data_IF_997954221278
#
_entry.id   IF_997954221278
#
_cell.length_a   1.000
_cell.length_b   1.000
_cell.length_c   1.000
_cell.angle_alpha   90.00
_cell.angle_beta   90.00
_cell.angle_gamma   90.00
#
_symmetry.space_group_name_H-M   'P 1'
#
loop_
_entity.id
_entity.type
_entity.pdbx_description
1 polymer ?
#
# COMPACT_ATOMS: atom_id res chain seq x y z
N UNK A 1 28.72 -0.31 2.83
CA UNK A 1 28.95 0.86 3.64
C UNK A 1 30.14 0.72 4.06
N UNK A 2 31.24 1.60 4.06
CA UNK A 2 32.14 1.44 5.30
C UNK A 2 32.17 2.94 5.66
N UNK A 3 33.08 2.66 6.89
CA UNK A 3 33.24 4.02 7.55
C UNK A 3 34.01 5.16 6.92
N UNK A 4 35.24 4.86 5.80
CA UNK A 4 35.95 5.70 5.27
C UNK A 4 34.34 6.60 4.28
N UNK A 5 33.40 6.15 3.65
CA UNK A 5 31.93 6.46 3.00
C UNK A 5 31.23 7.48 3.36
N UNK A 6 31.41 7.21 5.35
CA UNK A 6 30.42 7.58 6.03
C UNK A 6 31.50 9.21 7.19
N UNK A 7 32.70 9.17 6.92
CA UNK A 7 33.63 9.57 7.29
C UNK A 7 33.46 11.25 7.33
N UNK A 8 32.32 11.83 6.79
CA UNK A 8 32.23 13.02 6.00
C UNK A 8 30.59 13.50 5.77
N UNK A 9 29.96 12.33 6.51
CA UNK A 9 28.54 12.34 6.77
C UNK A 9 27.93 13.32 7.92
N UNK A 10 26.60 14.13 7.43
CA UNK A 10 26.62 14.91 8.64
C UNK A 10 25.73 14.15 9.60
N UNK A 11 25.65 14.65 11.03
CA UNK A 11 25.38 14.19 12.36
C UNK A 11 24.09 13.50 11.94
N UNK A 12 23.61 12.92 12.17
CA UNK A 12 22.33 12.01 12.19
C UNK A 12 21.03 12.92 12.52
N UNK A 13 21.21 13.43 13.80
CA UNK A 13 20.19 14.54 14.55
C UNK A 13 19.98 16.01 13.13
N UNK A 14 20.58 16.61 12.43
CA UNK A 14 21.05 17.28 11.46
C UNK A 14 20.20 16.57 10.39
N UNK A 15 20.64 15.53 9.94
CA UNK A 15 20.10 14.91 8.56
C UNK A 15 18.87 14.67 8.95
N UNK A 16 17.94 13.96 9.96
CA UNK A 16 16.88 13.80 10.50
C UNK A 16 15.94 15.77 10.41
N UNK A 17 16.65 16.19 11.07
CA UNK A 17 15.85 17.73 11.09
C UNK A 17 15.26 17.63 9.49
N UNK A 18 16.76 17.84 8.39
CA UNK A 18 16.26 17.81 7.02
C UNK A 18 15.37 17.48 6.69
N UNK A 19 15.02 15.98 6.81
CA UNK A 19 14.64 14.96 6.74
C UNK A 19 13.03 15.03 6.79
N UNK A 20 12.57 15.46 7.98
CA UNK A 20 11.19 16.06 8.77
C UNK A 20 10.85 17.71 8.37
N UNK A 21 11.80 18.36 7.69
CA UNK A 21 11.15 19.51 7.55
C UNK A 21 11.19 19.28 5.98
N UNK A 22 11.91 18.41 5.02
CA UNK A 22 11.59 17.87 3.48
C UNK A 22 10.04 17.23 3.59
N UNK A 23 9.61 16.28 4.60
CA UNK A 23 8.32 15.87 4.16
C UNK A 23 6.82 16.43 4.40
N UNK A 24 7.48 17.88 5.14
CA UNK A 24 5.98 18.89 5.81
C UNK A 24 5.18 17.57 6.29
N UNK A 25 3.96 17.70 5.84
CA UNK A 25 2.83 16.86 5.70
C UNK A 25 2.19 16.12 4.32
N UNK A 26 3.33 15.43 3.51
CA UNK A 26 2.75 14.78 2.66
C UNK A 26 2.93 13.52 3.18
N UNK A 27 1.95 12.57 2.27
CA UNK A 27 1.58 11.11 2.31
C UNK A 27 2.78 10.71 2.38
N UNK A 28 3.84 9.69 3.19
CA UNK A 28 4.72 8.67 2.85
C UNK A 28 4.70 7.90 2.58
N UNK A 29 5.58 7.08 1.41
CA UNK A 29 5.13 6.04 0.68
C UNK A 29 6.42 5.15 0.95
N UNK A 30 6.31 3.74 1.29
CA UNK A 30 7.60 2.85 1.85
C UNK A 30 6.90 1.25 1.61
N UNK A 31 8.05 0.62 1.43
CA UNK A 31 7.96 -0.76 1.41
C UNK A 31 7.87 -1.82 2.22
N UNK A 32 7.28 -1.80 3.50
CA UNK A 32 7.29 -2.68 4.65
C UNK A 32 7.36 -1.28 5.58
N UNK A 33 7.01 0.02 5.43
CA UNK A 33 7.16 1.30 5.84
C UNK A 33 6.53 0.90 7.07
N UNK A 34 5.17 0.77 7.36
CA UNK A 34 4.52 0.85 8.51
C UNK A 34 5.38 -0.39 9.60
N UNK A 35 5.81 -1.31 9.73
CA UNK A 35 6.62 -2.30 10.43
C UNK A 35 8.10 -2.05 10.27
N UNK A 36 8.78 -1.66 9.44
CA UNK A 36 9.74 -1.33 9.53
C UNK A 36 10.07 0.72 9.59
N UNK A 37 10.10 0.95 8.86
CA UNK A 37 10.65 2.46 8.94
C UNK A 37 10.19 3.32 9.98
N UNK A 38 8.37 3.07 9.79
CA UNK A 38 8.17 4.51 10.88
C UNK A 38 8.51 4.36 12.53
N UNK A 39 8.10 2.99 12.79
CA UNK A 39 8.72 2.73 14.32
C UNK A 39 10.35 3.56 14.67
N UNK A 40 11.13 3.54 13.70
CA UNK A 40 12.59 4.14 13.81
C UNK A 40 12.08 5.43 13.11
N UNK A 41 11.74 5.82 12.68
CA UNK A 41 11.29 7.40 12.43
C UNK A 41 10.52 8.24 13.64
N UNK A 42 10.06 7.43 13.68
CA UNK A 42 9.10 7.82 15.49
C UNK A 42 10.22 8.46 16.76
N UNK A 43 10.68 6.96 16.93
CA UNK A 43 11.77 6.99 17.87
C UNK A 43 12.16 7.75 17.85
N UNK A 44 13.29 7.86 16.35
CA UNK A 44 14.22 8.84 16.74
C UNK A 44 13.69 10.22 16.11
N UNK A 45 12.88 10.96 16.12
CA UNK A 45 12.03 12.45 16.19
C UNK A 45 11.77 12.76 17.67
N UNK A 46 11.43 11.57 18.61
CA UNK A 46 11.26 11.88 19.96
C UNK A 46 12.56 11.96 20.49
N UNK A 47 13.53 11.14 20.22
CA UNK A 47 15.29 11.30 21.30
C UNK A 47 15.44 12.23 20.78
N UNK A 48 16.03 12.60 19.52
CA UNK A 48 16.90 13.41 18.67
C UNK A 48 16.04 14.88 18.91
N UNK A 49 14.69 15.36 18.14
CA UNK A 49 13.86 16.74 18.16
C UNK A 49 13.25 17.25 18.85
N UNK A 50 12.26 16.21 20.41
CA UNK A 50 11.77 16.39 20.69
C UNK A 50 10.07 16.22 20.38
N UNK A 51 10.25 16.06 19.44
CA UNK A 51 8.88 15.87 18.74
C UNK A 51 8.29 14.58 17.89
N UNK A 52 7.30 14.27 17.38
CA UNK A 52 6.90 13.76 17.06
C UNK A 52 6.43 13.96 15.39
N UNK A 53 6.37 13.15 14.07
CA UNK A 53 5.35 13.13 12.98
C UNK A 53 4.12 13.06 12.99
N UNK A 54 3.36 13.39 12.46
CA UNK A 54 1.72 12.69 11.69
C UNK A 54 1.37 12.48 10.91
N UNK A 55 2.26 12.48 9.28
CA UNK A 55 2.41 12.43 7.92
C UNK A 55 1.32 10.33 8.31
N UNK A 56 0.71 10.97 7.31
CA UNK A 56 0.21 9.45 6.69
C UNK A 56 1.13 8.96 5.82
N UNK A 57 0.57 7.27 5.58
CA UNK A 57 1.67 6.60 4.76
C UNK A 57 1.08 5.84 4.64
N UNK A 58 1.83 5.28 3.57
CA UNK A 58 1.06 4.15 2.39
C UNK A 58 2.00 2.81 2.34
N UNK A 59 2.38 1.65 2.77
CA UNK A 59 2.90 0.45 3.03
C UNK A 59 2.70 -0.33 1.30
N UNK A 60 3.12 0.01 0.10
CA UNK A 60 3.37 -0.75 -0.73
C UNK A 60 3.38 -2.43 -0.70
N UNK A 61 3.89 -3.05 0.15
CA UNK A 61 3.78 -4.29 1.11
C UNK A 61 2.34 -4.90 0.76
N UNK A 62 1.75 -3.65 1.83
CA UNK A 62 0.28 -3.77 2.06
C UNK A 62 -0.26 -3.87 0.79
N UNK A 63 -0.32 -3.03 -0.28
CA UNK A 63 -0.93 -3.12 -1.24
C UNK A 63 -0.26 -4.22 -2.57
N UNK A 64 0.41 -4.35 -2.28
CA UNK A 64 0.97 -5.76 -2.82
C UNK A 64 0.43 -7.31 -2.49
N UNK A 65 0.14 -6.84 -0.78
CA UNK A 65 -0.34 -8.59 -0.86
C UNK A 65 -2.47 -8.42 -0.97
N UNK A 66 -2.85 -7.34 -1.74
CA UNK A 66 -4.11 -7.05 -2.18
C UNK A 66 -4.01 -7.73 -3.25
N UNK A 67 -2.90 -7.21 -4.94
CA UNK A 67 -2.59 -6.94 -5.72
C UNK A 67 -2.60 -8.98 -6.14
N UNK A 68 -1.16 -9.88 -5.17
CA UNK A 68 -1.04 -10.73 -5.40
C UNK A 68 -1.48 -11.63 -4.24
N UNK A 69 -2.64 -11.70 -3.82
CA UNK A 69 -2.92 -12.41 -2.61
C UNK A 69 -2.16 -13.81 -2.72
N UNK A 70 -1.97 -14.62 -3.46
CA UNK A 70 -1.98 -15.86 -3.86
C UNK A 70 0.14 -15.93 -3.81
N UNK A 71 0.81 -15.14 -3.95
CA UNK A 71 2.35 -15.22 -3.97
C UNK A 71 2.92 -15.22 -2.68
N UNK A 72 3.73 -16.31 -2.73
CA UNK A 72 4.64 -16.51 -1.56
C UNK A 72 5.75 -15.68 -0.92
N UNK A 73 6.04 -14.84 -2.05
CA UNK A 73 7.02 -13.23 -1.50
C UNK A 73 6.59 -12.49 -2.08
N UNK A 74 6.90 -10.85 -1.44
CA UNK A 74 6.76 -10.13 -2.31
C UNK A 74 7.47 -8.99 -1.37
N UNK A 75 8.99 -9.37 -2.05
CA UNK A 75 9.83 -8.68 -1.52
C UNK A 75 9.71 -7.12 -2.93
N UNK A 76 10.39 -5.81 -2.29
CA UNK A 76 10.77 -5.47 -3.15
C UNK A 76 11.60 -5.54 -4.53
N UNK A 77 11.88 -6.58 -4.46
CA UNK A 77 13.10 -6.84 -5.79
C UNK A 77 12.13 -8.39 -6.47
N UNK A 78 11.20 -8.56 -5.98
CA UNK A 78 10.36 -9.82 -6.72
C UNK A 78 9.04 -9.08 -7.28
N UNK A 79 8.76 -8.03 -6.55
CA UNK A 79 7.86 -7.09 -7.32
C UNK A 79 8.58 -6.13 -8.70
N UNK A 80 9.84 -5.53 -8.44
CA UNK A 80 10.59 -5.01 -9.15
C UNK A 80 10.72 -6.25 -10.71
N UNK A 81 10.92 -7.21 -10.77
CA UNK A 81 11.36 -8.50 -11.17
C UNK A 81 9.85 -8.82 -12.26
N UNK A 82 8.98 -8.54 -11.63
CA UNK A 82 7.11 -8.48 -12.30
C UNK A 82 7.15 -7.39 -13.13
N UNK A 83 7.38 -6.48 -12.89
CA UNK A 83 7.07 -5.23 -13.45
C UNK A 83 8.59 -4.99 -14.30
N UNK A 84 9.28 -5.76 -14.45
CA UNK A 84 10.03 -5.42 -15.50
C UNK A 84 11.07 -3.90 -15.19
N UNK A 85 11.12 -3.84 -13.70
CA UNK A 85 11.66 -2.54 -13.34
C UNK A 85 13.21 -3.27 -12.73
N UNK A 86 13.93 -2.30 -13.62
CA UNK A 86 16.05 -2.42 -13.33
C UNK A 86 15.82 -2.52 -11.44
N UNK A 87 16.49 -3.41 -11.00
CA UNK A 87 17.09 -3.79 -9.77
C UNK A 87 18.50 -2.88 -10.22
N UNK A 88 19.57 -2.47 -10.30
CA UNK A 88 20.51 -1.68 -11.11
C UNK A 88 20.83 -0.59 -9.77
N UNK A 89 21.58 -0.79 -8.97
CA UNK A 89 22.00 -0.08 -7.97
C UNK A 89 20.76 -0.68 -6.92
N UNK A 90 20.34 -1.32 -6.75
CA UNK A 90 19.45 -2.31 -5.29
C UNK A 90 20.41 -2.35 -4.33
N UNK A 91 19.91 -2.31 -2.91
CA UNK A 91 20.25 -1.93 -1.73
C UNK A 91 21.11 -0.66 -1.20
N UNK A 92 20.63 0.59 -2.46
CA UNK A 92 20.97 2.06 -2.24
C UNK A 92 20.08 2.25 -2.16
N UNK A 93 19.59 3.42 -1.17
CA UNK A 93 18.28 4.11 -0.52
C UNK A 93 17.67 4.53 -1.37
N UNK A 94 18.24 5.71 -2.36
CA UNK A 94 17.84 6.62 -3.42
C UNK A 94 17.43 5.35 -4.69
N UNK A 95 18.28 4.17 -4.52
CA UNK A 95 17.55 3.41 -6.45
C UNK A 95 16.46 2.76 -5.29
N UNK A 96 16.56 2.52 -4.25
CA UNK A 96 14.88 1.27 -3.55
C UNK A 96 14.18 2.48 -3.56
N UNK A 97 14.32 3.93 -3.39
CA UNK A 97 12.87 4.65 -3.26
C UNK A 97 12.30 4.85 -4.73
N UNK A 98 13.48 5.23 -5.84
CA UNK A 98 13.15 5.19 -7.12
C UNK A 98 12.38 3.83 -7.53
N UNK A 99 12.90 2.57 -7.03
CA UNK A 99 12.31 1.44 -7.31
C UNK A 99 10.63 1.07 -6.98
N UNK A 100 10.56 1.50 -5.55
CA UNK A 100 9.20 1.78 -4.95
C UNK A 100 8.44 2.65 -5.48
N UNK A 101 8.92 3.98 -5.65
CA UNK A 101 8.44 4.81 -6.44
C UNK A 101 7.19 4.09 -7.72
N UNK A 102 8.12 3.65 -8.92
CA UNK A 102 7.53 2.99 -9.82
C UNK A 102 6.39 1.63 -9.68
N UNK A 103 7.10 0.89 -8.30
CA UNK A 103 6.06 -0.55 -7.65
C UNK A 103 4.62 0.59 -7.05
N UNK A 104 4.56 1.23 -6.80
CA UNK A 104 3.71 1.92 -6.07
C UNK A 104 3.11 2.42 -6.94
N UNK A 105 3.36 2.83 -8.29
CA UNK A 105 2.39 3.22 -9.65
C UNK A 105 2.13 2.32 -10.32
N UNK A 106 2.36 1.00 -10.16
CA UNK A 106 1.71 -0.30 -11.22
C UNK A 106 1.17 -0.62 -10.24
N UNK A 107 0.94 -0.85 -8.67
CA UNK A 107 0.39 -1.46 -7.57
C UNK A 107 -1.10 -0.45 -8.09
N UNK A 108 -1.11 0.70 -7.90
CA UNK A 108 -2.30 1.76 -8.02
C UNK A 108 -3.17 1.24 -9.16
N UNK A 109 -2.61 1.23 -10.33
CA UNK A 109 -2.86 1.24 -11.47
C UNK A 109 -4.02 -0.35 -11.38
N UNK A 110 -2.60 -1.91 -10.98
CA UNK A 110 -3.70 -3.33 -10.63
C UNK A 110 -4.82 -2.94 -9.72
N UNK A 111 -4.80 -1.89 -8.75
CA UNK A 111 -6.16 -1.86 -7.79
C UNK A 111 -7.19 -1.42 -8.25
N UNK A 112 -7.26 -0.15 -9.03
CA UNK A 112 -8.02 0.34 -9.77
C UNK A 112 -8.43 0.15 -10.93
N UNK A 113 -7.60 -1.46 -11.99
CA UNK A 113 -8.09 -2.01 -12.77
C UNK A 113 -8.67 -2.92 -12.11
N UNK A 114 -9.14 -3.31 -11.07
CA UNK A 114 -9.56 -4.41 -10.53
C UNK A 114 -10.87 -3.46 -9.64
N UNK A 115 -10.88 -2.51 -9.20
CA UNK A 115 -12.31 -2.02 -8.85
C UNK A 115 -13.47 -1.87 -9.82
N UNK A 116 -12.77 -0.90 -11.08
CA UNK A 116 -13.12 -1.09 -12.37
C UNK A 116 -14.23 -2.45 -12.89
N UNK A 117 -13.14 -3.38 -12.55
CA UNK A 117 -14.12 -5.03 -13.07
C UNK A 117 -14.94 -5.48 -12.03
N UNK A 118 -14.71 -5.30 -10.63
CA UNK A 118 -15.80 -5.33 -9.56
C UNK A 118 -17.11 -4.32 -9.70
N UNK A 119 -16.79 -3.15 -10.20
CA UNK A 119 -18.25 -2.49 -10.46
C UNK A 119 -18.60 -2.60 -11.40
N UNK A 120 -18.22 -3.25 -12.76
CA UNK A 120 -18.64 -3.86 -13.99
C UNK A 120 -19.65 -4.92 -13.44
N UNK A 121 -19.20 -5.65 -12.90
CA UNK A 121 -19.71 -6.57 -12.04
C UNK A 121 -20.99 -6.84 -11.01
N UNK A 122 -21.02 -5.96 -10.76
CA UNK A 122 -21.91 -5.76 -9.52
C UNK A 122 -23.64 -5.33 -10.16
N UNK A 123 -24.21 -6.26 -10.06
CA UNK A 123 -26.01 -6.01 -10.17
C UNK A 123 -26.22 -4.99 -8.97
N UNK A 124 -27.23 -4.28 -9.87
CA UNK A 124 -27.74 -3.37 -8.81
C UNK A 124 -29.16 -3.90 -8.30
N UNK A 125 -29.97 -4.17 -6.94
CA UNK A 125 -30.97 -3.88 -6.65
C UNK A 125 -31.87 -3.63 -7.45
N UNK A 126 -33.27 -4.19 -7.91
CA UNK A 126 -34.29 -3.20 -8.43
C UNK A 126 -35.29 -2.73 -7.93
N UNK A 127 -34.72 -2.91 -6.65
CA UNK A 127 -36.33 -2.68 -5.65
C UNK A 127 -35.48 -1.45 -4.26
N UNK A 128 -34.49 -1.37 -4.42
CA UNK A 128 -33.76 -0.59 -3.81
C UNK A 128 -32.44 0.12 -3.84
N UNK A 129 -31.64 -0.14 -5.12
CA UNK A 129 -30.92 0.23 -6.07
C UNK A 129 -29.67 0.17 -4.98
N UNK A 130 -29.46 -0.79 -4.26
CA UNK A 130 -28.20 -0.85 -3.58
C UNK A 130 -27.60 -1.82 -4.40
N UNK A 131 -26.46 -2.19 -4.83
CA UNK A 131 -25.45 -3.40 -4.83
C UNK A 131 -25.93 -4.71 -4.47
N UNK A 132 -25.99 -5.50 -5.40
CA UNK A 132 -26.35 -7.31 -4.81
C UNK A 132 -24.51 -7.88 -4.82
N UNK A 133 -25.18 -9.10 -3.80
CA UNK A 133 -24.11 -9.88 -3.40
C UNK A 133 -24.30 -11.06 -3.63
N UNK A 134 -23.20 -11.85 -4.00
CA UNK A 134 -23.34 -13.25 -4.09
C UNK A 134 -23.12 -13.93 -2.95
N UNK A 135 -24.43 -15.17 -2.79
CA UNK A 135 -24.34 -15.84 -1.19
C UNK A 135 -24.64 -17.11 -1.82
N UNK A 136 -24.14 -17.99 -0.78
CA UNK A 136 -24.50 -19.51 -0.93
C UNK A 136 -25.81 -19.86 0.18
N UNK A 137 -26.96 -20.17 -0.24
CA UNK A 137 -27.88 -20.65 0.13
C UNK A 137 -28.09 -22.26 -0.13
N UNK A 138 -29.11 -22.99 0.90
CA UNK A 138 -29.84 -23.70 1.15
C UNK A 138 -29.64 -24.71 -0.57
N UNK A 139 -30.24 -23.94 -1.58
CA UNK A 139 -30.88 -24.24 -3.00
C UNK A 139 -29.55 -24.01 -3.95
N UNK A 140 -28.56 -23.36 -3.34
CA UNK A 140 -27.62 -23.02 -4.54
C UNK A 140 -27.02 -21.84 -4.47
N UNK A 141 -25.98 -21.15 -5.10
CA UNK A 141 -25.98 -19.39 -5.19
C UNK A 141 -26.96 -19.11 -5.79
N UNK A 142 -26.83 -17.80 -5.32
CA UNK A 142 -28.12 -16.53 -5.68
C UNK A 142 -26.80 -15.08 -5.25
N UNK A 143 -27.91 -13.62 -6.11
CA UNK A 143 -27.60 -12.95 -5.84
C UNK A 143 -28.72 -12.18 -4.66
N UNK A 144 -27.96 -11.77 -3.40
CA UNK A 144 -28.78 -10.96 -2.16
C UNK A 144 -28.87 -9.59 -2.17
N UNK A 145 -29.53 -8.82 -1.86
CA UNK A 145 -29.33 -7.33 -1.60
C UNK A 145 -28.89 -7.12 -0.69
N UNK A 146 -27.59 -6.47 -0.61
CA UNK A 146 -26.64 -5.79 0.97
C UNK A 146 -27.74 -4.75 1.24
N UNK A 147 -28.72 -4.60 1.10
CA UNK A 147 -29.83 -3.58 2.07
C UNK A 147 -30.55 -4.55 2.87
N UNK A 148 -30.18 -6.21 3.00
CA UNK A 148 -30.84 -6.64 4.14
C UNK A 148 -30.31 -6.28 5.84
N UNK A 149 -31.29 -6.26 6.60
CA UNK A 149 -32.72 -6.56 6.61
C UNK A 149 -33.50 -5.91 5.70
N UNK A 150 -33.91 -4.61 5.85
CA UNK A 150 -34.41 -3.59 4.99
C UNK A 150 -35.06 -4.11 3.56
N UNK A 151 -34.40 -4.18 2.62
CA UNK A 151 -34.73 -5.18 1.33
C UNK A 151 -34.49 -6.39 1.44
N UNK A 152 -35.09 -7.24 1.09
CA UNK A 152 -35.21 -8.19 0.98
C UNK A 152 -35.15 -9.16 -0.66
N UNK A 153 -34.77 -8.51 -0.92
CA UNK A 153 -34.71 -9.14 -2.93
C UNK A 153 -33.25 -10.14 -3.25
N UNK A 154 -33.88 -10.88 -3.17
CA UNK A 154 -32.85 -11.96 -3.94
C UNK A 154 -32.95 -12.25 -5.69
N UNK A 155 -32.45 -12.80 -6.05
CA UNK A 155 -32.56 -13.06 -7.86
C UNK A 155 -31.36 -14.01 -7.93
N UNK A 156 -31.59 -15.87 -8.79
CA UNK A 156 -30.89 -16.92 -8.68
C UNK A 156 -29.81 -16.26 -9.82
N UNK A 157 -28.50 -17.15 -9.64
CA UNK A 157 -27.34 -17.29 -10.56
C UNK A 157 -27.91 -17.47 -11.94
#
# INVERSE_FOLDING_TARGET
ITNQMVRNASHFDRVLEYFVNFIENDTLVGHNICSFDMPFIYRDCERYLGKTISNDYIDTLRLARKVFPDWKHRRLSDLAEHYGISTEGAHRALADCRMNQKIFEYLGKELAGKQLKVQNNTRICPKCHLPMQRRNGRFGEFWGCTGFPKCRHIENV
#
